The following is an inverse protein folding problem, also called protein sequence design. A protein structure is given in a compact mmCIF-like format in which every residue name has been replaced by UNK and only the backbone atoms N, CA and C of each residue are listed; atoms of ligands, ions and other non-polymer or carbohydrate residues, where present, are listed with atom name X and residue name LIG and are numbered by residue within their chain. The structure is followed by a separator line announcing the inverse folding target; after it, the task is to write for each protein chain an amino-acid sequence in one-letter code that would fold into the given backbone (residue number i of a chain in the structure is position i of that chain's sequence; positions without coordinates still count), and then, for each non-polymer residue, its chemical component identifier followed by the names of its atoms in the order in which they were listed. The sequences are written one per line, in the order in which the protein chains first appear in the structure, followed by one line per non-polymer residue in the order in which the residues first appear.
data_IF_701555845698
#
_entry.id   IF_701555845698
#
_cell.length_a   1.000
_cell.length_b   1.000
_cell.length_c   1.000
_cell.angle_alpha   90.00
_cell.angle_beta   90.00
_cell.angle_gamma   90.00
#
_symmetry.space_group_name_H-M   'P 1'
#
loop_
_entity.id
_entity.type
_entity.pdbx_description
1 polymer ?
#
# COMPACT_ATOMS: atom_id res chain seq x y z
N UNK A 1 17.18 1.15 -13.21
CA UNK A 1 16.26 0.93 -12.42
C UNK A 1 14.26 1.36 -13.46
N UNK A 2 13.79 0.74 -14.10
CA UNK A 2 12.21 0.81 -14.66
C UNK A 2 11.57 1.34 -13.26
N UNK A 3 11.15 1.90 -12.38
CA UNK A 3 10.60 2.41 -11.60
C UNK A 3 10.30 3.76 -11.82
N UNK A 4 8.80 3.53 -12.80
CA UNK A 4 8.07 4.59 -12.99
C UNK A 4 6.46 4.42 -12.62
N UNK A 5 6.05 5.73 -12.68
CA UNK A 5 4.89 6.09 -11.85
C UNK A 5 3.89 5.13 -12.32
N UNK A 6 3.06 4.14 -11.54
CA UNK A 6 1.76 3.68 -12.05
C UNK A 6 0.33 5.07 -11.73
N UNK A 7 -0.58 4.84 -12.98
CA UNK A 7 -1.98 5.21 -12.28
C UNK A 7 -2.55 4.42 -12.43
N UNK A 8 -3.39 4.70 -10.84
CA UNK A 8 -4.78 3.84 -11.04
C UNK A 8 -6.23 4.69 -11.12
N UNK A 9 -6.95 4.41 -11.38
CA UNK A 9 -8.28 5.08 -11.72
C UNK A 9 -9.86 4.02 -11.69
N UNK A 10 -10.27 4.30 -10.38
CA UNK A 10 -11.67 3.45 -9.73
C UNK A 10 -12.40 3.76 -9.46
N UNK A 11 -13.42 3.64 -10.08
CA UNK A 11 -14.95 3.97 -9.41
C UNK A 11 -15.07 3.55 -7.77
N UNK A 12 -16.15 4.56 -7.23
CA UNK A 12 -16.08 4.55 -5.65
C UNK A 12 -17.42 3.39 -5.74
N UNK A 13 -17.49 2.56 -4.28
CA UNK A 13 -18.07 1.55 -4.43
C UNK A 13 -19.57 1.71 -3.72
N UNK A 14 -19.84 3.01 -3.14
CA UNK A 14 -21.22 3.88 -2.61
C UNK A 14 -22.16 3.60 -3.56
N UNK A 15 -21.76 3.55 -4.95
CA UNK A 15 -23.01 3.50 -5.82
C UNK A 15 -23.35 1.47 -5.62
N UNK A 16 -22.50 0.76 -5.56
CA UNK A 16 -23.14 -0.96 -5.19
C UNK A 16 -23.69 -1.39 -4.36
N UNK A 17 -23.64 -0.73 -2.95
CA UNK A 17 -23.84 -0.73 -1.60
C UNK A 17 -23.26 -1.98 -1.27
N UNK A 18 -22.20 -2.34 -2.06
CA UNK A 18 -21.63 -3.62 -1.06
C UNK A 18 -20.16 -2.88 -0.25
N UNK A 19 -20.06 -3.00 0.46
CA UNK A 19 -19.04 -2.33 1.78
C UNK A 19 -17.98 -3.93 1.50
N UNK A 20 -17.85 -5.13 0.65
CA UNK A 20 -17.11 -5.93 1.16
C UNK A 20 -16.26 -5.87 -0.09
N UNK A 21 -16.61 -4.82 -1.50
CA UNK A 21 -15.56 -4.64 -2.75
C UNK A 21 -13.90 -3.69 -2.21
N UNK A 22 -13.23 -4.07 -2.09
CA UNK A 22 -11.90 -3.32 -2.22
C UNK A 22 -11.99 -2.81 -4.03
N UNK A 23 -11.30 -2.13 -3.97
CA UNK A 23 -10.85 -1.59 -4.83
C UNK A 23 -9.56 -1.68 -5.23
N UNK A 24 -8.80 -1.94 -4.15
CA UNK A 24 -7.32 -2.68 -3.69
C UNK A 24 -7.55 -3.52 -3.00
N UNK A 25 -7.26 -5.04 -3.85
CA UNK A 25 -7.36 -5.99 -2.32
C UNK A 25 -6.09 -5.49 -1.68
N UNK A 26 -5.99 -6.82 -0.52
CA UNK A 26 -5.38 -6.92 0.23
C UNK A 26 -4.32 -7.22 -0.42
N UNK A 27 -2.99 -6.68 -0.63
CA UNK A 27 -1.23 -7.23 -1.01
C UNK A 27 -0.34 -6.74 -0.02
N UNK A 28 0.74 -6.97 -0.19
CA UNK A 28 1.81 -6.85 0.15
C UNK A 28 3.09 -5.66 -0.83
N UNK A 29 3.77 -4.45 -0.28
CA UNK A 29 4.27 -4.22 -0.88
C UNK A 29 5.90 -4.11 -0.98
N UNK A 30 6.09 -4.54 -2.33
CA UNK A 30 7.60 -4.61 -2.81
C UNK A 30 8.70 -4.61 -2.30
N UNK A 31 8.24 -2.95 -2.59
CA UNK A 31 9.22 -1.37 -2.15
C UNK A 31 8.73 -0.80 -1.61
N UNK A 32 9.18 0.69 -1.04
CA UNK A 32 9.11 1.44 -0.76
C UNK A 32 7.59 2.40 -1.33
N UNK A 33 6.74 2.66 -1.16
CA UNK A 33 5.96 3.33 -2.03
C UNK A 33 5.60 4.99 -1.72
N UNK A 34 5.23 5.91 -2.74
CA UNK A 34 4.30 7.25 -1.89
C UNK A 34 2.93 6.73 -2.89
N UNK A 35 1.63 6.93 -2.59
CA UNK A 35 0.32 7.25 -3.00
C UNK A 35 -0.39 8.55 -3.08
N UNK A 36 -1.00 8.89 -4.33
CA UNK A 36 -1.08 10.46 -3.97
C UNK A 36 -2.45 10.23 -4.83
N UNK A 37 -3.32 10.97 -3.86
CA UNK A 37 -4.68 10.98 -4.72
C UNK A 37 -4.64 12.50 -5.14
N UNK A 38 -4.65 12.02 -6.53
CA UNK A 38 -4.86 13.41 -7.37
C UNK A 38 -5.98 13.96 -7.67
N UNK A 39 -7.36 12.97 -7.99
CA UNK A 39 -8.70 13.54 -8.42
C UNK A 39 -9.53 12.70 -7.66
N UNK A 40 -10.79 13.51 -6.84
CA UNK A 40 -11.96 12.61 -6.27
C UNK A 40 -13.29 13.40 -7.06
N UNK A 41 -13.83 12.80 -7.67
CA UNK A 41 -14.76 12.59 -8.30
C UNK A 41 -16.43 11.76 -7.75
N UNK A 42 -17.14 12.90 -7.03
CA UNK A 42 -18.71 12.85 -6.97
C UNK A 42 -19.54 12.61 -7.86
N UNK A 43 -19.53 11.20 -7.75
CA UNK A 43 -20.65 10.77 -8.58
C UNK A 43 -22.04 11.40 -8.01
N UNK A 44 -23.02 11.38 -9.56
CA UNK A 44 -24.45 11.58 -9.49
C UNK A 44 -25.46 10.57 -10.16
N UNK A 45 -26.53 10.85 -10.00
CA UNK A 45 -27.33 10.02 -10.81
C UNK A 45 -28.01 8.32 -9.81
N UNK A 46 -28.88 7.94 -10.18
CA UNK A 46 -29.34 6.29 -9.90
C UNK A 46 -29.27 5.84 -8.37
N UNK A 47 -29.88 6.68 -7.57
CA UNK A 47 -29.87 7.03 -6.01
C UNK A 47 -28.97 6.52 -5.26
N UNK A 48 -27.51 6.95 -6.01
CA UNK A 48 -26.23 7.02 -5.38
C UNK A 48 -26.12 7.85 -4.27
N UNK A 49 -25.37 7.88 -3.35
CA UNK A 49 -25.76 8.39 -1.96
C UNK A 49 -25.27 9.85 -2.16
N UNK A 50 -25.64 10.97 -1.59
CA UNK A 50 -25.26 12.02 -1.43
C UNK A 50 -23.91 12.06 -1.43
N UNK A 51 -22.83 13.37 -1.56
CA UNK A 51 -21.77 13.93 -0.78
C UNK A 51 -21.89 13.82 0.73
N UNK A 52 -22.78 14.07 0.97
CA UNK A 52 -23.60 13.87 2.87
C UNK A 52 -23.73 12.38 3.29
N UNK A 53 -24.12 11.49 2.61
CA UNK A 53 -24.23 10.14 2.56
C UNK A 53 -22.98 9.44 2.92
N UNK A 54 -22.38 9.55 1.67
CA UNK A 54 -21.10 8.89 1.33
C UNK A 54 -19.89 9.58 3.09
N UNK A 55 -20.37 10.85 3.63
CA UNK A 55 -19.49 11.28 4.67
C UNK A 55 -19.97 10.47 5.61
N UNK A 56 -21.13 10.41 5.95
CA UNK A 56 -21.82 9.47 6.70
C UNK A 56 -21.12 7.80 7.09
N UNK A 57 -20.62 7.23 5.58
CA UNK A 57 -20.00 6.31 5.85
C UNK A 57 -18.89 5.99 6.17
N UNK A 58 -18.11 7.33 6.43
CA UNK A 58 -16.91 6.95 6.85
C UNK A 58 -16.66 7.69 8.04
N UNK A 59 -17.85 8.27 8.69
CA UNK A 59 -17.61 8.63 9.88
C UNK A 59 -18.04 7.38 10.42
N UNK A 60 -18.77 6.31 10.24
CA UNK A 60 -19.15 4.66 11.04
C UNK A 60 -18.22 3.92 10.82
N UNK A 61 -16.52 4.37 10.30
CA UNK A 61 -15.50 3.68 10.54
C UNK A 61 -14.79 4.19 11.79
N UNK A 62 -14.16 3.12 12.11
CA UNK A 62 -12.89 3.37 13.67
C UNK A 62 -11.87 4.30 12.89
N UNK A 63 -12.64 5.81 13.41
CA UNK A 63 -11.20 6.76 12.66
C UNK A 63 -11.15 7.63 13.84
N UNK A 64 -9.64 7.52 14.29
CA UNK A 64 -9.03 8.52 15.82
C UNK A 64 -9.60 9.86 15.02
N UNK A 65 -9.74 10.86 16.64
CA UNK A 65 -9.81 12.03 16.48
C UNK A 65 -9.90 12.83 15.42
N UNK A 66 -8.14 12.79 15.04
CA UNK A 66 -7.79 13.82 13.95
C UNK A 66 -8.32 13.78 12.52
N UNK A 67 -8.51 12.40 12.18
CA UNK A 67 -9.48 12.17 10.68
C UNK A 67 -10.66 12.65 11.14
N UNK A 68 -11.30 12.37 12.56
CA UNK A 68 -12.86 12.88 12.50
C UNK A 68 -12.85 14.21 12.42
N UNK A 69 -11.67 15.23 13.04
CA UNK A 69 -11.99 16.69 12.87
C UNK A 69 -11.57 16.61 11.66
N UNK A 70 -10.90 16.04 10.58
CA UNK A 70 -10.43 16.71 9.32
C UNK A 70 -11.61 16.06 8.39
N UNK A 71 -12.30 15.02 9.10
CA UNK A 71 -13.90 14.99 8.15
C UNK A 71 -14.68 15.52 7.95
N UNK A 72 -14.88 16.34 9.47
CA UNK A 72 -15.48 17.25 9.22
C UNK A 72 -15.45 18.85 8.99
N UNK A 73 -13.92 18.94 8.45
CA UNK A 73 -13.81 20.38 7.55
C UNK A 73 -14.07 20.33 6.18
N UNK A 74 -14.76 21.26 5.93
CA UNK A 74 -15.80 21.00 4.45
C UNK A 74 -14.73 21.73 3.10
N UNK A 75 -13.79 21.87 3.63
CA UNK A 75 -12.42 22.13 2.49
C UNK A 75 -11.87 20.91 1.69
N UNK A 76 -12.05 20.19 3.02
CA UNK A 76 -11.41 18.53 2.72
C UNK A 76 -12.38 17.73 1.63
N UNK A 77 -11.57 16.87 0.86
CA UNK A 77 -12.54 15.78 0.00
C UNK A 77 -11.91 14.63 0.12
N UNK A 78 -12.83 13.84 1.28
CA UNK A 78 -12.14 12.14 1.32
C UNK A 78 -12.75 11.59 0.29
N UNK A 79 -11.69 10.74 0.01
CA UNK A 79 -11.93 9.70 -1.68
C UNK A 79 -11.64 8.65 -1.02
N UNK A 80 -10.86 7.71 -0.15
CA UNK A 80 -10.70 6.66 -0.21
C UNK A 80 -10.39 6.04 1.09
N UNK A 81 -10.69 4.51 1.80
CA UNK A 81 -10.28 4.25 2.96
C UNK A 81 -9.59 3.11 3.27
N UNK A 82 -8.71 3.44 3.55
CA UNK A 82 -7.20 2.63 3.66
C UNK A 82 -6.92 1.71 4.85
N UNK A 83 -6.80 0.33 4.77
CA UNK A 83 -6.41 -0.56 6.08
C UNK A 83 -5.16 -1.09 5.54
N UNK A 84 -4.06 -0.71 6.90
CA UNK A 84 -2.53 -0.91 6.60
C UNK A 84 -2.43 -1.71 7.72
N UNK A 85 -1.31 -2.55 7.70
CA UNK A 85 -1.52 -3.32 8.60
C UNK A 85 0.45 -3.53 8.26
N UNK A 86 1.48 -3.43 9.89
CA UNK A 86 2.92 -4.28 10.07
C UNK A 86 3.14 -5.34 9.07
N UNK A 87 3.85 -5.12 9.01
CA UNK A 87 4.79 -6.34 7.70
C UNK A 87 5.41 -7.84 8.80
N UNK A 88 5.31 -7.15 10.62
CA UNK A 88 5.54 -8.65 11.35
C UNK A 88 4.05 -9.15 11.64
N UNK A 89 3.17 -9.00 10.97
CA UNK A 89 1.69 -9.19 11.17
C UNK A 89 1.56 -10.16 10.09
N UNK A 90 2.58 -10.22 8.98
CA UNK A 90 1.72 -11.04 7.39
C UNK A 90 1.56 -12.26 7.96
N UNK A 91 2.88 -13.28 8.26
CA UNK A 91 2.08 -14.94 8.61
C UNK A 91 0.58 -15.06 9.59
N UNK A 92 0.25 -13.90 10.60
CA UNK A 92 -0.57 -14.06 11.09
C UNK A 92 -2.16 -14.27 10.37
N UNK A 93 -1.92 -12.87 9.60
CA UNK A 93 -3.05 -12.65 8.52
C UNK A 93 -3.16 -13.71 7.44
N UNK A 94 -2.21 -13.99 6.93
CA UNK A 94 -2.43 -15.11 5.99
C UNK A 94 -2.67 -16.46 6.69
N UNK A 95 -2.17 -17.30 7.79
CA UNK A 95 -3.13 -18.09 8.46
C UNK A 95 -4.48 -17.83 8.90
N UNK A 96 -4.93 -16.41 8.84
CA UNK A 96 -6.26 -15.85 9.21
C UNK A 96 -6.89 -15.95 8.10
N UNK A 97 -6.64 -15.63 6.87
CA UNK A 97 -7.36 -15.72 5.31
C UNK A 97 -7.52 -17.29 5.28
N UNK A 98 -6.58 -18.32 5.29
CA UNK A 98 -6.44 -19.68 4.83
C UNK A 98 -7.31 -20.11 5.96
N UNK A 99 -7.75 -19.64 7.41
CA UNK A 99 -8.45 -20.71 7.97
C UNK A 99 -9.99 -19.63 7.69
N UNK A 100 -10.05 -18.60 7.28
CA UNK A 100 -11.18 -18.46 6.79
C UNK A 100 -11.74 -18.56 5.78
N UNK A 101 -11.11 -19.10 4.58
CA UNK A 101 -11.34 -19.57 3.13
C UNK A 101 -11.87 -21.38 3.22
N UNK A 102 -11.14 -21.90 4.50
CA UNK A 102 -11.60 -23.09 4.87
C UNK A 102 -12.67 -23.41 5.21
N UNK A 103 -13.27 -21.95 6.62
CA UNK A 103 -14.76 -21.81 6.85
C UNK A 103 -15.64 -21.25 5.95
N UNK A 104 -15.12 -20.83 4.72
CA UNK A 104 -16.43 -20.70 3.29
C UNK A 104 -16.39 -21.76 2.53
N UNK A 105 -15.54 -23.34 2.64
CA UNK A 105 -15.62 -24.02 1.97
C UNK A 105 -14.93 -24.11 0.49
N UNK A 106 -14.26 -22.99 0.47
CA UNK A 106 -13.40 -22.75 -0.83
C UNK A 106 -12.32 -23.98 -0.74
N UNK A 107 -12.28 -24.78 -1.86
CA UNK A 107 -11.13 -25.55 -1.84
C UNK A 107 -9.79 -25.19 -1.89
N UNK A 108 -9.02 -25.09 -1.01
CA UNK A 108 -7.61 -24.51 -0.85
C UNK A 108 -6.71 -25.33 -1.33
N UNK A 109 -5.82 -25.20 -2.31
CA UNK A 109 -4.27 -25.81 -2.41
C UNK A 109 -3.85 -25.39 -1.16
N UNK A 110 -2.46 -26.68 -1.43
CA UNK A 110 -1.63 -26.61 -0.23
C UNK A 110 -0.72 -25.37 -0.56
N UNK A 111 -0.70 -24.75 -1.66
CA UNK A 111 0.23 -23.74 -2.20
C UNK A 111 -0.36 -22.41 -2.08
N UNK A 112 -1.98 -22.12 -1.92
CA UNK A 112 -2.65 -20.74 -1.83
C UNK A 112 -1.96 -20.23 -0.94
N UNK A 113 -1.65 -18.86 -1.37
CA UNK A 113 -0.97 -18.21 -0.64
C UNK A 113 -1.89 -16.72 -0.75
N UNK A 114 -2.91 -16.56 0.12
CA UNK A 114 -4.08 -15.29 -0.10
C UNK A 114 -3.47 -13.80 -0.49
N UNK A 115 -2.35 -13.51 0.32
CA UNK A 115 -1.85 -12.37 0.23
C UNK A 115 -1.07 -12.11 -1.34
N UNK A 116 -0.53 -13.13 -1.60
CA UNK A 116 0.15 -13.12 -2.77
C UNK A 116 -0.88 -13.25 -4.60
N UNK A 117 -2.01 -14.01 -4.17
CA UNK A 117 -2.99 -13.63 -4.73
C UNK A 117 -4.00 -12.88 -5.05
N UNK A 118 -3.74 -12.11 -3.94
CA UNK A 118 -4.31 -10.63 -3.63
C UNK A 118 -5.86 -10.65 -3.70
N UNK A 119 -6.25 -11.83 -3.62
CA UNK A 119 -7.64 -12.36 -3.61
C UNK A 119 -9.00 -12.36 -2.71
N UNK A 120 -8.10 -11.31 -1.58
CA UNK A 120 -9.40 -10.73 -0.35
C UNK A 120 -8.96 -9.38 0.03
N UNK A 121 -10.25 -8.78 0.06
CA UNK A 121 -10.90 -7.43 1.03
C UNK A 121 -11.09 -7.91 2.61
N UNK A 122 -10.65 -7.40 3.50
CA UNK A 122 -10.97 -7.62 4.74
C UNK A 122 -12.01 -6.62 5.40
N UNK A 123 -12.63 -7.09 4.93
CA UNK A 123 -14.15 -5.97 5.15
C UNK A 123 -14.05 -5.74 6.92
N UNK A 124 -14.87 -5.24 7.61
CA UNK A 124 -15.44 -4.90 8.52
C UNK A 124 -15.67 -5.96 9.97
N UNK A 125 -15.88 -7.10 9.12
CA UNK A 125 -16.44 -8.29 10.47
C UNK A 125 -15.00 -9.60 10.46
N UNK A 126 -14.63 -9.21 9.50
CA UNK A 126 -12.79 -9.77 8.88
C UNK A 126 -11.93 -9.42 10.03
N UNK A 127 -11.44 -8.04 9.79
CA UNK A 127 -10.70 -7.10 10.88
C UNK A 127 -11.23 -7.26 12.12
N UNK A 128 -12.18 -7.21 12.55
CA UNK A 128 -12.63 -7.27 13.98
C UNK A 128 -12.25 -8.79 14.29
N UNK A 129 -12.59 -10.04 13.74
CA UNK A 129 -11.91 -11.09 14.05
C UNK A 129 -10.69 -11.66 14.14
N UNK A 130 -9.61 -10.98 12.96
CA UNK A 130 -8.32 -10.78 12.88
C UNK A 130 -7.71 -10.17 14.19
N UNK A 131 -8.15 -9.10 14.84
CA UNK A 131 -7.72 -8.85 15.98
C UNK A 131 -7.94 -9.43 17.26
N UNK A 132 -9.69 -9.96 17.37
CA UNK A 132 -10.18 -10.63 18.25
C UNK A 132 -8.92 -11.99 18.03
N UNK A 133 -8.97 -12.46 17.55
CA UNK A 133 -8.03 -14.17 17.20
C UNK A 133 -6.62 -13.96 17.28
N UNK A 134 -6.30 -12.99 16.40
CA UNK A 134 -4.54 -12.99 16.30
C UNK A 134 -4.05 -11.73 16.48
N UNK A 135 -4.64 -10.73 17.29
CA UNK A 135 -4.21 -9.54 17.98
C UNK A 135 -3.81 -8.46 16.90
N UNK A 136 -3.92 -9.11 15.99
CA UNK A 136 -3.10 -8.13 14.53
C UNK A 136 -4.34 -6.52 14.60
N UNK A 137 -3.34 -5.63 14.97
CA UNK A 137 -4.02 -4.06 14.58
C UNK A 137 -4.26 -3.78 13.22
N UNK A 138 -5.26 -3.57 13.05
CA UNK A 138 -5.66 -2.71 12.06
C UNK A 138 -5.52 -1.13 12.02
N UNK A 139 -4.75 -0.51 11.09
CA UNK A 139 -4.20 1.23 10.97
C UNK A 139 -5.29 1.68 9.94
N UNK A 140 -6.15 2.40 10.33
CA UNK A 140 -7.42 3.05 9.32
C UNK A 140 -6.98 4.41 8.55
N UNK A 141 -7.07 4.39 7.43
CA UNK A 141 -6.50 5.73 7.11
C UNK A 141 -7.79 6.63 6.30
N UNK A 142 -8.38 7.66 6.39
CA UNK A 142 -9.18 8.43 5.09
C UNK A 142 -7.98 9.17 4.35
N UNK A 143 -8.32 8.78 3.03
CA UNK A 143 -6.94 9.20 2.25
C UNK A 143 -8.09 10.74 1.69
N UNK A 144 -7.74 12.15 1.34
CA UNK A 144 -8.36 13.29 1.27
C UNK A 144 -7.54 13.68 0.07
N UNK A 145 -8.02 14.57 -1.21
CA UNK A 145 -7.47 14.69 -2.00
C UNK A 145 -6.42 15.72 -2.05
N UNK A 146 -5.17 15.43 -2.07
CA UNK A 146 -3.84 16.19 -2.19
C UNK A 146 -3.01 15.03 -1.42
N UNK A 147 -3.69 14.51 -0.08
CA UNK A 147 -2.87 13.53 0.65
C UNK A 147 -1.75 12.28 -0.21
N UNK A 148 -0.41 12.49 0.72
CA UNK A 148 0.44 11.60 0.35
C UNK A 148 0.31 10.22 1.10
N UNK A 149 0.28 9.24 0.60
CA UNK A 149 0.47 8.15 1.35
C UNK A 149 1.81 6.99 1.32
N UNK A 150 2.44 7.44 2.42
CA UNK A 150 4.41 6.45 2.29
C UNK A 150 3.91 5.41 2.87
N UNK A 151 4.19 4.16 2.66
CA UNK A 151 4.18 2.80 2.95
C UNK A 151 5.46 2.44 2.67
N UNK A 152 6.13 1.74 3.37
CA UNK A 152 7.53 0.87 3.32
C UNK A 152 7.15 -0.30 2.89
N UNK A 153 8.52 -0.74 2.27
CA UNK A 153 8.58 -2.24 1.87
C UNK A 153 8.07 -3.00 3.36
N UNK A 154 7.19 -4.19 2.79
CA UNK A 154 6.57 -5.09 3.36
C UNK A 154 5.37 -4.65 4.34
N UNK A 155 5.10 -3.34 4.22
CA UNK A 155 3.63 -3.20 4.48
C UNK A 155 2.65 -3.53 4.00
N UNK A 156 1.14 -4.07 4.78
CA UNK A 156 0.50 -4.40 3.80
C UNK A 156 -0.68 -3.74 4.21
N UNK A 157 -1.51 -3.51 2.74
CA UNK A 157 -2.62 -2.59 2.87
C UNK A 157 -3.81 -3.12 1.97
N UNK A 158 -5.15 -2.24 1.64
CA UNK A 158 -5.98 -2.54 0.86
C UNK A 158 -6.58 -1.06 1.02
N UNK A 159 -7.04 -0.86 -0.34
CA UNK A 159 -8.57 0.48 -0.70
C UNK A 159 -9.49 0.12 -0.69
N UNK A 160 -10.44 1.04 -0.25
CA UNK A 160 -12.07 1.10 -0.75
C UNK A 160 -11.83 2.11 -1.23
N UNK A 161 -12.43 2.77 -2.35
CA UNK A 161 -12.80 3.75 -3.38
C UNK A 161 -14.16 4.08 -2.69
N UNK A 162 -14.67 5.53 -1.81
CA UNK A 162 -16.17 6.07 -1.98
C UNK A 162 -16.36 6.83 -2.64
N UNK A 163 -15.55 7.56 -3.36
CA UNK A 163 -15.83 8.05 -4.58
C UNK A 163 -15.07 8.03 -5.57
N UNK A 164 -14.87 8.20 -6.92
CA UNK A 164 -14.57 7.87 -7.88
C UNK A 164 -13.00 8.09 -7.74
N UNK A 165 -11.99 7.66 -7.69
CA UNK A 165 -10.19 8.02 -7.31
C UNK A 165 -9.79 8.05 -8.49
N UNK A 166 -8.58 9.00 -8.71
CA UNK A 166 -7.28 8.82 -9.71
C UNK A 166 -6.20 9.12 -8.50
N UNK A 167 -5.76 7.88 -8.20
CA UNK A 167 -4.37 7.87 -7.95
C UNK A 167 -2.62 7.98 -8.39
N UNK A 168 -2.01 8.10 -8.55
CA UNK A 168 -1.00 8.30 -8.58
C UNK A 168 0.19 7.58 -7.92
N UNK A 169 1.06 6.33 -7.99
CA UNK A 169 1.62 6.05 -7.20
C UNK A 169 3.48 5.53 -7.60
N UNK A 170 4.05 6.10 -6.99
CA UNK A 170 5.83 6.04 -7.32
C UNK A 170 6.45 4.80 -6.02
N UNK A 171 7.49 3.78 -6.55
CA UNK A 171 7.95 3.30 -5.64
C UNK A 171 9.59 4.27 -5.89
N UNK A 172 10.08 3.70 -4.55
CA UNK A 172 11.30 4.09 -4.47
C UNK A 172 11.77 3.38 -3.55
N UNK A 173 13.36 3.17 -2.92
CA UNK A 173 14.41 2.47 -1.97
C UNK A 173 14.92 3.54 -1.49
N UNK A 174 14.21 3.06 -0.16
CA UNK A 174 15.00 3.52 1.29
C UNK A 174 15.91 2.43 1.24
N UNK A 175 17.22 3.23 1.84
CA UNK A 175 17.85 2.22 2.78
C UNK A 175 17.45 1.70 3.96
N UNK A 176 16.57 2.15 4.60
CA UNK A 176 16.20 1.55 5.88
C UNK A 176 15.15 0.16 5.52
N UNK A 177 14.65 0.05 4.67
CA UNK A 177 13.94 -1.15 4.23
C UNK A 177 14.31 -1.85 2.87
N UNK A 178 15.68 -1.34 2.38
CA UNK A 178 16.67 -1.94 1.42
C UNK A 178 16.55 -3.62 1.17
N UNK A 179 16.59 -4.13 2.54
CA UNK A 179 17.24 -6.03 3.20
C UNK A 179 16.06 -6.20 2.93
N UNK A 180 14.45 -5.61 3.26
CA UNK A 180 13.28 -6.25 3.66
C UNK A 180 12.30 -6.29 2.01
N UNK A 181 13.07 -5.36 1.02
CA UNK A 181 12.60 -5.18 -0.33
C UNK A 181 13.23 -5.98 -1.23
N UNK A 182 14.58 -6.02 -0.82
CA UNK A 182 15.62 -7.14 -1.35
C UNK A 182 14.93 -8.38 -1.44
N UNK A 183 14.28 -9.30 -0.29
CA UNK A 183 13.85 -9.92 0.28
C UNK A 183 12.79 -10.30 -0.74
N UNK A 184 11.62 -9.74 -0.54
CA UNK A 184 10.81 -9.76 -1.13
C UNK A 184 10.48 -9.67 -2.29
N UNK A 185 11.39 -9.46 -3.30
CA UNK A 185 11.83 -9.05 -4.75
C UNK A 185 12.16 -10.51 -4.74
N UNK A 186 12.82 -11.27 -3.62
CA UNK A 186 13.25 -12.52 -4.39
C UNK A 186 12.13 -13.75 -3.74
N UNK A 187 11.31 -13.07 -2.80
CA UNK A 187 10.23 -14.04 -2.40
C UNK A 187 9.07 -14.29 -3.58
N UNK A 188 8.96 -13.26 -3.98
CA UNK A 188 7.28 -13.21 -4.62
C UNK A 188 8.03 -13.25 -5.97
N UNK A 189 8.79 -14.10 -6.78
CA UNK A 189 9.32 -14.67 -7.84
C UNK A 189 8.57 -15.86 -7.82
N UNK A 190 7.88 -15.44 -9.13
CA UNK A 190 7.10 -17.03 -9.66
C UNK A 190 8.10 -17.92 -9.44
N UNK A 191 8.96 -18.03 -10.31
CA UNK A 191 10.37 -19.00 -10.24
C UNK A 191 11.80 -18.90 -9.91
N UNK A 192 12.35 -19.71 -9.10
CA UNK A 192 13.70 -19.36 -8.40
C UNK A 192 14.80 -19.42 -9.54
N UNK A 193 14.69 -20.17 -10.42
CA UNK A 193 15.58 -21.24 -11.29
C UNK A 193 15.82 -20.07 -12.67
N UNK A 194 14.98 -19.02 -13.22
CA UNK A 194 14.31 -18.61 -14.21
C UNK A 194 14.74 -16.58 -13.85
N UNK A 195 15.40 -16.04 -15.36
CA UNK A 195 16.17 -14.94 -14.74
C UNK A 195 14.70 -14.05 -14.81
N UNK A 196 14.49 -13.04 -13.87
CA UNK A 196 13.54 -12.30 -13.62
C UNK A 196 13.99 -10.96 -14.44
N UNK A 197 13.04 -11.07 -15.61
CA UNK A 197 12.98 -10.16 -16.60
C UNK A 197 12.45 -9.10 -16.09
N UNK A 198 11.23 -9.42 -15.50
CA UNK A 198 10.23 -8.22 -14.58
C UNK A 198 10.92 -7.54 -13.65
N UNK A 199 12.14 -7.79 -12.86
CA UNK A 199 13.15 -7.01 -12.05
C UNK A 199 12.79 -5.27 -12.70
N UNK A 200 12.08 -4.28 -11.83
CA UNK A 200 11.76 -3.48 -12.41
C UNK A 200 12.28 -2.38 -11.20
N UNK A 201 12.39 -3.03 -10.22
CA UNK A 201 13.36 -2.37 -8.85
C UNK A 201 14.57 -2.65 -8.98
N UNK A 202 15.48 -3.59 -9.71
CA UNK A 202 16.82 -3.49 -9.99
C UNK A 202 17.49 -2.91 -8.94
N UNK A 203 17.33 -3.44 -7.86
CA UNK A 203 17.47 -3.13 -6.59
C UNK A 203 19.38 -3.37 -6.43
N UNK A 204 19.75 -4.30 -7.40
CA UNK A 204 21.35 -4.42 -7.12
C UNK A 204 21.65 -3.29 -8.16
N UNK A 205 21.53 -2.80 -8.85
CA UNK A 205 21.59 -1.37 -9.76
C UNK A 205 21.71 -0.57 -9.05
N UNK A 206 20.33 -0.26 -8.05
CA UNK A 206 20.49 1.21 -7.28
C UNK A 206 21.70 0.52 -6.58
N UNK A 207 21.82 -0.71 -5.70
CA UNK A 207 22.93 -0.55 -4.67
C UNK A 207 24.50 -0.55 -5.02
N UNK A 208 24.61 -1.20 -6.86
CA UNK A 208 25.89 -0.64 -7.62
C UNK A 208 26.26 0.75 -7.93
N UNK A 209 25.14 1.49 -8.40
CA UNK A 209 25.16 3.00 -8.56
C UNK A 209 25.48 3.98 -7.31
N UNK A 210 24.87 3.22 -6.36
CA UNK A 210 25.18 4.22 -4.70
C UNK A 210 26.26 4.23 -4.45
N UNK A 211 26.80 2.80 -4.64
CA UNK A 211 28.60 2.94 -4.30
C UNK A 211 29.40 3.35 -5.39
N UNK A 212 29.19 3.50 -6.46
CA UNK A 212 29.93 3.57 -7.09
C UNK A 212 29.75 5.43 -7.35
N UNK A 213 28.79 6.33 -6.81
CA UNK A 213 28.71 7.49 -6.51
C UNK A 213 29.17 8.00 -5.44
N UNK A 214 28.95 6.70 -4.25
CA UNK A 214 30.25 7.34 -3.09
C UNK A 214 31.46 7.10 -3.07
N UNK A 215 31.61 6.31 -3.98
CA UNK A 215 33.45 5.85 -4.34
C UNK A 215 33.75 7.37 -4.88
N UNK A 216 33.15 8.11 -5.49
CA UNK A 216 33.41 9.17 -6.30
C UNK A 216 33.58 10.68 -5.87
N UNK A 217 32.77 10.47 -4.73
CA UNK A 217 32.83 11.57 -3.65
C UNK A 217 33.28 11.76 -2.93
N UNK A 218 33.75 10.80 -2.41
CA UNK A 218 34.99 10.48 -1.38
C UNK A 218 36.52 10.85 -1.80
N UNK A 219 36.46 10.47 -3.30
CA UNK A 219 37.70 10.67 -4.30
C UNK A 219 38.10 12.02 -4.51
N UNK A 220 36.67 12.99 -5.13
CA UNK A 220 36.97 13.99 -5.06
C UNK A 220 37.04 14.71 -3.81
N UNK A 221 36.56 14.92 -2.70
CA UNK A 221 36.66 15.37 -1.25
C UNK A 221 38.43 15.38 -0.98
N UNK A 222 39.00 13.60 -1.55
CA UNK A 222 40.39 13.59 -0.92
C UNK A 222 41.18 14.49 -1.39
N UNK A 223 41.01 14.48 -3.24
CA UNK A 223 41.60 15.64 -3.83
C UNK A 223 41.30 16.92 -3.69
N UNK A 224 40.32 17.75 -2.82
CA UNK A 224 40.44 18.66 -2.87
C UNK A 224 40.90 19.22 -1.25
N UNK A 225 41.06 18.80 -0.47
CA UNK A 225 41.98 18.21 0.97
C UNK A 225 43.43 18.17 0.37
N UNK A 226 43.70 17.46 -0.08
CA UNK A 226 45.05 17.39 -1.13
C UNK A 226 45.41 19.00 -1.61
N UNK A 227 44.40 19.42 -2.36
CA UNK A 227 44.62 20.95 -2.95
C UNK A 227 44.96 21.96 -1.84
N UNK A 228 44.61 22.39 -0.95
CA UNK A 228 44.55 22.92 0.13
C UNK A 228 45.33 22.80 0.94
N UNK A 229 46.12 21.69 1.00
CA UNK A 229 47.01 21.26 2.00
C UNK A 229 48.64 21.51 1.45
N UNK A 230 48.39 21.82 -0.38
CA UNK A 230 50.00 21.99 -0.70
C UNK A 230 49.72 23.35 -1.17
N UNK A 231 48.56 24.28 -0.75
CA UNK A 231 48.73 25.82 -0.81
C UNK A 231 48.87 26.78 0.29
#
# INVERSE_FOLDING_TARGET
PDLGPRLCSAYGVAAAKDHDIGTTNLHIEVSDIVNILVCVGIAKGNGIPSKSGVLKKFEEEDLDDLLRKRLKDSSELPGALWHIYANKDADKIKEFLQKVSKEQGLDVLPEHDPIRDQSWYVNKKLRKRLFEEYGVKTCTLVQFLGDAVVLPAGALHQVQNFHSCIQVTEDFVSPEHLTQSFHLTQELRLSKEEINYDDKLQIKNILCHAVKEMVRALKTHEHEIEDIEEN
#
